data_IF_244300633616
#
_entry.id   IF_244300633616
#
_cell.length_a   1.000
_cell.length_b   1.000
_cell.length_c   1.000
_cell.angle_alpha   90.00
_cell.angle_beta   90.00
_cell.angle_gamma   90.00
#
_symmetry.space_group_name_H-M   'P 1'
#
loop_
_entity.id
_entity.type
_entity.pdbx_description
1 polymer ?
#
# COMPACT_ATOMS: atom_id res chain seq x y z
N UNK A 1 12.95 -5.38 5.41
CA UNK A 1 12.77 -6.81 5.23
C UNK A 1 13.40 -7.39 3.92
N UNK A 2 14.21 -8.50 4.46
CA UNK A 2 14.98 -9.16 3.77
C UNK A 2 14.45 -10.00 2.72
N UNK A 3 13.38 -10.45 3.20
CA UNK A 3 12.74 -11.14 2.04
C UNK A 3 10.93 -11.32 2.24
N UNK A 4 10.41 -11.76 0.94
CA UNK A 4 8.69 -11.38 0.91
C UNK A 4 8.43 -12.99 0.56
N UNK A 5 6.99 -13.31 1.19
CA UNK A 5 6.59 -14.01 0.38
C UNK A 5 5.58 -13.34 -0.25
N UNK A 6 5.09 -13.61 -1.70
CA UNK A 6 3.55 -13.33 -2.41
C UNK A 6 3.22 -14.17 -2.94
N UNK A 7 1.53 -14.04 -2.47
CA UNK A 7 0.67 -14.82 -2.64
C UNK A 7 -0.34 -14.11 -3.99
N UNK A 8 -1.83 -14.81 -4.42
CA UNK A 8 -2.62 -13.81 -5.03
C UNK A 8 -2.75 -12.46 -5.17
N UNK A 9 -2.57 -12.21 -3.47
CA UNK A 9 -3.34 -10.22 -3.14
C UNK A 9 -1.57 -9.79 -3.36
N UNK A 10 -0.50 -10.07 -3.51
CA UNK A 10 1.02 -9.40 -3.71
C UNK A 10 1.48 -9.31 -2.43
N UNK A 11 2.30 -9.08 -1.86
CA UNK A 11 3.00 -8.82 -0.20
C UNK A 11 2.32 -9.50 0.33
N UNK A 12 2.68 -10.77 1.24
CA UNK A 12 1.53 -11.50 2.46
C UNK A 12 1.42 -10.86 3.44
N UNK A 13 0.50 -10.15 3.93
CA UNK A 13 0.48 -9.25 4.87
C UNK A 13 0.21 -8.19 4.95
N UNK A 14 0.72 -7.53 3.56
CA UNK A 14 0.77 -6.06 3.14
C UNK A 14 -0.62 -6.03 2.58
N UNK A 15 -1.11 -4.64 3.72
CA UNK A 15 -2.33 -3.97 2.99
C UNK A 15 -3.54 -4.86 3.51
N UNK A 16 -3.48 -5.97 4.14
CA UNK A 16 -4.81 -6.80 4.55
C UNK A 16 -5.75 -6.33 5.76
N UNK A 17 -5.64 -5.47 5.96
CA UNK A 17 -6.54 -4.64 7.71
C UNK A 17 -6.77 -2.99 7.05
N UNK A 18 -7.77 -2.89 7.41
CA UNK A 18 -8.29 -1.50 7.10
C UNK A 18 -9.15 -0.89 8.15
N UNK A 19 -8.62 0.04 8.56
CA UNK A 19 -9.48 1.07 9.88
C UNK A 19 -11.38 1.37 8.81
N UNK A 20 -12.42 0.80 9.09
CA UNK A 20 -13.49 1.60 8.98
C UNK A 20 -14.04 2.46 9.56
N UNK A 21 -14.97 3.69 9.48
CA UNK A 21 -15.55 4.17 10.43
C UNK A 21 -16.98 2.91 11.00
N UNK A 22 -17.71 3.10 11.99
CA UNK A 22 -18.08 2.12 12.65
C UNK A 22 -19.82 2.50 12.30
N UNK A 23 -20.34 3.32 11.56
CA UNK A 23 -21.53 3.66 11.16
C UNK A 23 -21.97 3.57 9.68
N UNK A 24 -20.57 4.13 9.01
CA UNK A 24 -20.68 4.19 8.00
C UNK A 24 -20.15 2.93 6.33
N UNK A 25 -19.25 2.15 7.15
CA UNK A 25 -18.16 1.33 6.97
C UNK A 25 -16.84 1.76 5.87
N UNK A 26 -17.33 3.22 5.41
CA UNK A 26 -16.28 3.58 4.84
C UNK A 26 -14.84 3.56 5.24
N UNK A 27 -13.83 3.40 4.47
CA UNK A 27 -12.54 3.24 5.00
C UNK A 27 -12.23 4.48 5.45
N UNK A 28 -11.19 4.50 6.95
CA UNK A 28 -10.91 5.74 6.86
C UNK A 28 -9.32 5.69 5.98
N UNK A 29 -8.52 6.70 5.76
CA UNK A 29 -7.50 7.30 5.28
C UNK A 29 -6.35 8.05 5.77
N UNK A 30 -5.34 8.23 5.90
CA UNK A 30 -4.15 8.83 6.43
C UNK A 30 -4.66 10.29 5.38
N UNK A 31 -4.91 10.32 4.69
CA UNK A 31 -5.84 11.71 4.15
C UNK A 31 -6.30 12.45 4.71
N UNK A 32 -7.49 11.33 5.78
CA UNK A 32 -8.39 12.23 6.28
C UNK A 32 -8.04 12.37 8.07
N UNK A 33 -7.05 11.42 8.25
CA UNK A 33 -6.97 11.44 9.55
C UNK A 33 -5.40 11.29 9.27
N UNK A 34 -4.67 12.26 9.29
CA UNK A 34 -2.67 12.35 9.48
C UNK A 34 -2.38 11.21 10.21
N UNK A 35 -2.79 11.59 11.52
CA UNK A 35 -2.22 10.89 12.44
C UNK A 35 -2.06 9.29 12.26
N UNK A 36 -2.91 8.77 11.19
CA UNK A 36 -2.95 7.09 11.27
C UNK A 36 -1.06 6.84 10.86
N UNK A 37 -0.64 7.81 9.95
CA UNK A 37 0.79 8.01 9.69
C UNK A 37 1.72 7.20 10.72
N UNK A 38 1.57 7.59 12.17
CA UNK A 38 2.61 7.12 13.16
C UNK A 38 1.11 5.62 13.90
N UNK A 39 0.58 5.09 13.07
CA UNK A 39 0.09 3.57 13.55
C UNK A 39 0.89 2.51 12.69
N UNK A 40 1.54 1.86 13.67
CA UNK A 40 2.78 0.68 13.12
C UNK A 40 1.71 -0.25 13.29
N UNK A 41 2.02 -1.18 12.21
CA UNK A 41 1.49 -2.42 12.45
C UNK A 41 2.60 -3.51 12.47
N UNK A 42 2.50 -4.46 13.25
CA UNK A 42 3.86 -5.77 12.62
C UNK A 42 2.95 -6.65 12.88
N UNK A 43 3.04 -8.06 12.09
CA UNK A 43 3.15 -9.04 11.98
C UNK A 43 3.99 -9.74 13.60
N UNK A 44 3.01 -10.80 14.04
CA UNK A 44 3.76 -11.67 15.07
C UNK A 44 3.50 -12.84 15.23
N UNK A 45 4.24 -14.09 14.36
CA UNK A 45 4.32 -14.96 13.40
C UNK A 45 2.60 -15.17 12.39
N UNK A 46 2.42 -15.92 11.50
CA UNK A 46 1.15 -15.65 10.59
C UNK A 46 -0.12 -15.45 11.43
N UNK A 47 -0.38 -15.65 12.61
CA UNK A 47 -1.64 -15.24 13.62
C UNK A 47 -1.85 -14.34 14.50
N UNK A 48 -0.72 -13.52 14.30
CA UNK A 48 -1.38 -11.93 15.20
C UNK A 48 -0.88 -10.41 14.88
N UNK A 49 -1.48 -9.55 14.66
CA UNK A 49 -0.85 -8.34 14.66
C UNK A 49 -0.56 -7.70 15.46
N UNK A 50 0.51 -7.10 15.97
CA UNK A 50 0.55 -6.06 16.60
C UNK A 50 0.45 -4.56 16.33
N UNK A 51 -0.17 -3.36 17.51
CA UNK A 51 -0.18 -2.40 16.87
C UNK A 51 0.19 -1.65 17.77
N UNK A 52 1.19 -0.47 17.52
CA UNK A 52 1.93 0.32 18.16
C UNK A 52 1.30 1.46 17.81
N UNK A 53 0.76 2.70 18.63
CA UNK A 53 0.85 3.95 18.24
C UNK A 53 1.49 4.73 19.47
N UNK A 54 1.71 6.27 19.03
CA UNK A 54 2.32 7.25 20.90
C UNK A 54 0.88 7.46 21.36
N UNK A 55 1.61 6.96 22.99
CA UNK A 55 0.66 7.23 24.21
C UNK A 55 -0.20 6.04 24.21
N UNK A 56 -0.35 4.88 23.45
CA UNK A 56 -1.06 3.58 23.19
C UNK A 56 -0.37 2.71 24.05
N UNK A 57 -0.88 1.86 25.14
CA UNK A 57 -0.29 0.44 24.79
C UNK A 57 -0.19 -0.33 23.97
N UNK A 58 0.22 -0.97 23.21
CA UNK A 58 0.78 -2.39 22.49
C UNK A 58 -0.48 -2.79 22.69
N UNK A 59 -1.26 -3.38 21.51
CA UNK A 59 -2.33 -4.08 21.59
C UNK A 59 -1.83 -5.44 20.04
N UNK A 60 -2.16 -6.44 20.81
CA UNK A 60 -2.65 -7.93 19.71
C UNK A 60 -3.60 -8.12 19.28
N UNK A 61 -3.73 -8.21 18.35
CA UNK A 61 -5.06 -8.45 17.57
C UNK A 61 -5.00 -9.83 16.92
N UNK A 62 -5.53 -11.13 16.87
CA UNK A 62 -5.45 -12.12 16.33
C UNK A 62 -6.50 -11.90 15.27
N UNK A 63 -5.59 -13.27 14.01
CA UNK A 63 -6.37 -12.87 12.91
C UNK A 63 -7.72 -12.99 12.58
N UNK A 64 -8.83 -12.80 12.28
CA UNK A 64 -10.27 -13.15 11.96
C UNK A 64 -10.08 -14.45 11.75
N UNK A 65 -10.69 -15.75 12.75
CA UNK A 65 -11.17 -16.61 12.02
C UNK A 65 -12.46 -17.06 10.84
N UNK A 66 -12.85 -17.62 10.21
CA UNK A 66 -14.12 -17.96 9.46
C UNK A 66 -15.44 -17.75 9.64
N UNK A 67 -15.70 -18.12 11.37
CA UNK A 67 -16.91 -17.70 12.56
C UNK A 67 -16.40 -16.11 12.79
N UNK A 68 -15.82 -15.78 12.35
CA UNK A 68 -15.83 -14.14 12.93
C UNK A 68 -16.75 -12.97 12.23
N UNK A 69 -17.87 -12.28 12.72
CA UNK A 69 -18.89 -11.22 12.09
C UNK A 69 -18.38 -10.40 10.95
N UNK A 70 -18.79 -10.61 9.79
CA UNK A 70 -18.67 -10.20 8.71
C UNK A 70 -19.12 -8.76 8.59
N UNK A 71 -18.91 -7.82 7.83
CA UNK A 71 -18.99 -6.55 8.58
C UNK A 71 -18.91 -5.88 6.55
N UNK A 72 -20.30 -5.27 6.48
CA UNK A 72 -20.40 -4.84 5.07
C UNK A 72 -19.43 -2.93 5.21
N UNK A 73 -18.03 -3.09 3.91
CA UNK A 73 -17.58 -2.30 4.17
C UNK A 73 -17.34 -1.64 2.58
N UNK A 74 -17.22 -0.25 2.65
CA UNK A 74 -16.69 0.72 1.29
C UNK A 74 -15.84 0.58 1.12
N UNK A 75 -14.32 0.48 0.36
CA UNK A 75 -13.30 1.23 -0.03
C UNK A 75 -13.54 1.50 -1.80
N UNK A 76 -13.29 3.11 -2.23
CA UNK A 76 -13.36 3.46 -3.06
C UNK A 76 -14.67 3.00 -3.82
N UNK A 77 -15.54 2.97 -4.73
CA UNK A 77 -16.96 1.97 -5.51
C UNK A 77 -16.87 1.19 -5.02
N UNK A 78 -15.91 0.05 -4.08
CA UNK A 78 -16.21 -1.38 -3.94
C UNK A 78 -16.93 -1.38 -3.10
N UNK A 79 -18.04 -2.19 -2.86
CA UNK A 79 -18.59 -3.04 -1.17
C UNK A 79 -17.94 -4.33 -1.19
N UNK A 80 -17.77 -4.58 0.28
CA UNK A 80 -17.10 -5.83 0.39
C UNK A 80 -18.05 -6.09 1.44
N UNK A 81 -17.53 -7.74 2.11
CA UNK A 81 -18.45 -7.91 3.25
C UNK A 81 -16.77 -8.78 3.90
N UNK A 82 -16.11 -8.24 4.60
CA UNK A 82 -15.05 -8.87 5.37
C UNK A 82 -15.13 -8.94 7.00
N UNK A 83 -14.21 -10.00 7.66
CA UNK A 83 -14.08 -10.23 8.99
C UNK A 83 -13.61 -8.79 9.65
N UNK A 84 -14.36 -8.86 10.79
CA UNK A 84 -14.44 -8.16 11.88
C UNK A 84 -13.32 -7.87 13.09
N UNK A 85 -11.96 -7.38 13.47
CA UNK A 85 -10.80 -7.74 14.34
C UNK A 85 -11.87 -7.78 15.60
N UNK A 86 -12.49 -7.68 15.69
CA UNK A 86 -13.58 -7.51 17.52
C UNK A 86 -13.54 -6.26 17.80
N UNK A 87 -13.69 -6.14 19.13
CA UNK A 87 -14.23 -4.71 20.09
C UNK A 87 -13.06 -4.34 20.75
N UNK A 88 -11.97 -5.49 21.11
CA UNK A 88 -10.90 -4.88 21.75
C UNK A 88 -9.91 -4.11 20.74
N UNK A 89 -9.73 -4.30 19.27
CA UNK A 89 -9.32 -3.52 17.68
C UNK A 89 -10.14 -2.14 18.08
N UNK A 90 -11.39 -2.73 18.11
CA UNK A 90 -12.53 -1.03 17.96
C UNK A 90 -12.10 -0.18 18.81
N UNK A 91 -12.26 -1.03 20.36
CA UNK A 91 -12.12 0.34 21.50
C UNK A 91 -10.86 0.81 21.48
N UNK A 92 -9.49 0.24 21.38
CA UNK A 92 -8.46 0.90 21.17
C UNK A 92 -8.05 1.57 19.90
N UNK A 93 -8.66 1.41 18.92
CA UNK A 93 -8.31 2.30 17.91
C UNK A 93 -9.13 3.81 17.31
N UNK A 94 -10.23 3.51 18.19
CA UNK A 94 -11.48 4.38 18.77
C UNK A 94 -10.93 5.66 19.54
N UNK A 95 -10.07 5.14 20.58
CA UNK A 95 -9.72 5.90 21.78
C UNK A 95 -8.82 6.49 20.81
N UNK A 96 -7.58 6.42 20.20
CA UNK A 96 -6.76 6.68 19.72
C UNK A 96 -7.14 7.46 18.57
N UNK A 97 -7.63 7.48 17.97
CA UNK A 97 -7.99 8.34 16.79
C UNK A 97 -9.20 9.31 16.99
N UNK A 98 -9.70 9.48 18.41
CA UNK A 98 -10.71 9.84 18.94
C UNK A 98 -12.04 9.92 18.03
N UNK A 99 -12.37 9.15 17.27
CA UNK A 99 -13.40 8.53 16.61
C UNK A 99 -13.77 6.96 16.25
N UNK A 100 -15.37 6.83 16.38
CA UNK A 100 -15.65 4.96 16.45
C UNK A 100 -15.11 4.82 15.11
N UNK A 101 -14.73 3.95 15.24
CA UNK A 101 -13.97 3.20 13.94
C UNK A 101 -13.87 1.81 14.27
N UNK A 102 -13.22 0.81 13.21
CA UNK A 102 -13.52 -0.61 13.65
C UNK A 102 -12.35 -0.88 12.80
N UNK A 103 -11.89 -1.96 13.12
CA UNK A 103 -10.80 -2.72 12.39
C UNK A 103 -11.21 -3.91 11.61
N UNK A 104 -10.83 -4.43 10.33
CA UNK A 104 -10.91 -5.32 9.59
C UNK A 104 -9.75 -5.80 8.99
N UNK A 105 -10.41 -7.04 8.64
CA UNK A 105 -9.68 -7.83 7.52
C UNK A 105 -9.65 -8.80 6.06
N UNK A 106 -8.55 -8.53 5.23
CA UNK A 106 -9.30 -9.30 3.57
C UNK A 106 -8.75 -10.34 3.74
N UNK A 107 -9.32 -11.78 3.20
CA UNK A 107 -8.70 -12.82 3.13
C UNK A 107 -8.64 -12.89 1.82
N UNK A 108 -8.61 -13.65 0.62
CA UNK A 108 -7.96 -14.03 -0.74
C UNK A 108 -9.56 -14.11 -1.52
N UNK A 109 -10.75 -15.21 -0.86
CA UNK A 109 -11.27 -15.37 -1.22
C UNK A 109 -12.53 -14.05 -1.37
N UNK A 110 -12.54 -12.76 -0.65
CA UNK A 110 -13.06 -11.67 -0.84
C UNK A 110 -12.25 -10.17 -0.93
N UNK A 111 -11.51 -10.31 -1.64
CA UNK A 111 -10.73 -9.76 -2.24
C UNK A 111 -11.32 -9.11 -3.79
N UNK A 112 -11.31 -7.55 -3.76
CA UNK A 112 -11.51 -7.03 -4.69
C UNK A 112 -10.82 -7.80 -6.29
N UNK A 113 -11.39 -8.01 -7.27
CA UNK A 113 -10.95 -8.15 -8.78
C UNK A 113 -10.43 -6.56 -9.07
N UNK A 114 -8.88 -6.87 -9.42
CA UNK A 114 -8.40 -5.20 -9.92
C UNK A 114 -8.81 -5.25 -11.24
N UNK A 115 -9.13 -3.53 -11.58
CA UNK A 115 -9.49 -2.75 -12.82
C UNK A 115 -9.26 -3.59 -14.30
N UNK A 116 -10.51 -4.52 -14.91
CA UNK A 116 -10.48 -5.03 -15.69
C UNK A 116 -9.95 -4.47 -17.22
N UNK A 117 -9.70 -3.34 -17.27
CA UNK A 117 -8.68 -2.49 -18.42
C UNK A 117 -7.29 -2.97 -18.26
N UNK A 118 -6.70 -3.47 -17.13
CA UNK A 118 -5.67 -3.22 -16.45
C UNK A 118 -5.07 -4.77 -16.04
N UNK A 119 -6.26 -5.45 -15.96
CA UNK A 119 -5.92 -6.87 -15.70
C UNK A 119 -6.80 -7.99 -15.73
N UNK A 120 -6.51 -9.07 -15.73
CA UNK A 120 -7.03 -10.31 -15.95
C UNK A 120 -8.24 -11.07 -14.80
N UNK A 121 -9.02 -11.59 -15.59
CA UNK A 121 -10.10 -12.50 -14.53
C UNK A 121 -9.40 -13.15 -13.65
N UNK A 122 -9.36 -12.63 -12.13
CA UNK A 122 -8.65 -13.06 -11.07
C UNK A 122 -8.06 -12.78 -10.92
N UNK A 123 -7.21 -11.90 -11.43
CA UNK A 123 -6.23 -10.81 -10.64
C UNK A 123 -6.84 -10.18 -9.74
N UNK A 124 -6.51 -10.30 -8.40
CA UNK A 124 -7.23 -9.75 -7.06
C UNK A 124 -5.93 -8.66 -6.91
N UNK A 125 -6.76 -7.75 -5.56
CA UNK A 125 -6.15 -6.52 -4.63
C UNK A 125 -7.14 -6.46 -3.40
N UNK A 126 -6.09 -6.73 -2.59
CA UNK A 126 -6.78 -6.22 -1.00
C UNK A 126 -7.19 -5.15 -0.47
N UNK A 127 -6.81 -4.53 0.35
CA UNK A 127 -7.36 -3.00 0.46
C UNK A 127 -6.10 -1.74 0.03
N UNK A 128 -5.57 -2.05 -1.00
CA UNK A 128 -4.42 -1.04 -1.72
C UNK A 128 -5.56 -0.65 -2.75
N UNK A 129 -5.19 0.80 -2.85
CA UNK A 129 -5.68 1.47 -3.83
C UNK A 129 -6.36 0.73 -4.99
N UNK A 130 -5.37 0.54 -5.62
CA UNK A 130 -5.79 -0.03 -7.32
C UNK A 130 -5.29 -1.31 -7.86
N UNK A 131 -4.29 -1.55 -7.28
CA UNK A 131 -3.17 -2.93 -7.45
C UNK A 131 -2.28 -3.26 -6.47
N UNK A 132 -1.89 -5.02 -6.12
CA UNK A 132 -1.58 -5.05 -5.55
C UNK A 132 0.24 -4.89 -5.41
N UNK A 133 0.64 -4.65 -6.21
CA UNK A 133 2.39 -3.92 -6.11
C UNK A 133 2.34 -2.81 -6.69
N UNK A 134 3.37 -2.01 -6.05
CA UNK A 134 4.10 -1.29 -6.26
C UNK A 134 5.72 -0.97 -6.40
N UNK A 135 6.39 -0.60 -7.48
CA UNK A 135 7.75 -0.54 -7.85
C UNK A 135 7.97 0.69 -8.28
N UNK A 136 9.11 1.43 -7.44
CA UNK A 136 9.55 2.32 -7.77
C UNK A 136 11.53 2.23 -8.04
N UNK A 137 11.93 2.78 -9.03
CA UNK A 137 13.30 2.73 -9.35
C UNK A 137 14.44 3.98 -8.48
N UNK A 138 15.31 3.08 -7.27
CA UNK A 138 16.02 4.13 -6.78
C UNK A 138 16.62 5.62 -7.66
N UNK A 139 17.01 5.46 -8.66
CA UNK A 139 17.92 6.74 -9.02
C UNK A 139 16.34 7.42 -9.62
N UNK A 140 14.95 7.19 -9.95
CA UNK A 140 14.00 7.79 -9.75
C UNK A 140 13.54 8.70 -8.68
N UNK A 141 14.03 8.17 -7.79
CA UNK A 141 13.86 9.05 -6.36
C UNK A 141 14.83 9.94 -6.02
N UNK A 142 15.64 9.22 -6.24
CA UNK A 142 17.61 10.08 -6.33
C UNK A 142 17.00 11.39 -7.15
N UNK A 143 17.17 11.19 -8.62
CA UNK A 143 16.73 12.51 -9.04
C UNK A 143 15.18 13.57 -8.83
N UNK A 144 14.38 12.40 -8.02
CA UNK A 144 13.46 13.32 -7.78
C UNK A 144 13.98 14.49 -6.16
N UNK A 145 14.68 13.74 -5.68
CA UNK A 145 15.11 13.88 -4.54
C UNK A 145 15.85 15.81 -4.59
N UNK A 146 16.39 15.38 -5.74
CA UNK A 146 17.45 16.30 -6.41
C UNK A 146 16.86 17.57 -7.33
N UNK A 147 15.78 17.63 -7.50
CA UNK A 147 14.75 18.31 -8.08
C UNK A 147 14.34 18.86 -7.11
N UNK A 148 13.78 18.46 -5.85
CA UNK A 148 13.18 18.87 -5.04
C UNK A 148 14.08 20.41 -4.03
N UNK A 149 15.71 19.34 -4.24
CA UNK A 149 16.62 19.81 -3.21
C UNK A 149 16.92 19.28 -2.18
N UNK A 150 16.39 18.31 -2.17
CA UNK A 150 15.87 17.47 0.25
C UNK A 150 16.24 16.67 -0.54
N UNK A 151 16.56 15.59 0.25
CA UNK A 151 16.09 13.84 0.29
C UNK A 151 14.83 13.57 0.92
N UNK A 152 14.16 12.43 -0.24
CA UNK A 152 12.93 12.43 0.30
C UNK A 152 12.92 10.63 0.78
N UNK A 153 12.71 10.43 1.86
CA UNK A 153 12.56 9.11 2.09
C UNK A 153 11.54 8.09 1.02
N UNK A 154 11.86 7.02 0.77
CA UNK A 154 11.17 6.10 -0.32
C UNK A 154 9.55 5.99 0.41
N UNK A 155 9.83 6.05 1.66
CA UNK A 155 8.59 5.12 2.13
C UNK A 155 7.29 6.23 2.43
N UNK A 156 7.39 7.72 2.15
CA UNK A 156 6.63 8.57 1.14
C UNK A 156 5.46 8.00 -0.14
N UNK A 157 6.21 7.45 -0.71
CA UNK A 157 5.36 6.69 -1.83
C UNK A 157 5.28 5.24 -1.47
N UNK A 158 5.73 4.62 -0.37
CA UNK A 158 4.95 3.39 -0.43
C UNK A 158 5.18 2.14 -0.80
N UNK A 159 5.95 1.68 -2.26
CA UNK A 159 6.20 0.89 -2.67
C UNK A 159 6.60 -0.09 -2.07
N UNK A 160 6.36 -1.42 -2.60
CA UNK A 160 6.50 -2.80 -2.43
C UNK A 160 7.77 -3.53 -2.87
N UNK A 161 8.26 -2.90 -4.24
CA UNK A 161 9.65 -3.00 -4.52
C UNK A 161 10.02 -1.91 -5.13
N UNK A 162 11.68 -2.30 -4.50
CA UNK A 162 12.51 -0.96 -4.99
C UNK A 162 13.72 -1.55 -6.13
N UNK A 163 14.00 -0.99 -6.88
CA UNK A 163 14.74 -1.66 -7.57
C UNK A 163 15.99 -0.21 -7.80
N UNK A 164 17.27 -1.02 -7.79
CA UNK A 164 18.21 -0.19 -7.99
C UNK A 164 19.09 -0.97 -9.47
N UNK A 165 20.05 0.03 -10.04
CA UNK A 165 21.23 -0.04 -10.79
C UNK A 165 20.27 0.34 -12.32
N UNK A 166 19.27 0.47 -12.41
CA UNK A 166 18.69 1.35 -13.69
C UNK A 166 18.28 2.62 -13.99
N UNK A 167 18.60 3.49 -15.03
CA UNK A 167 18.59 4.66 -15.36
C UNK A 167 17.31 5.59 -14.51
N UNK A 168 16.96 6.73 -14.38
CA UNK A 168 15.61 7.38 -12.99
C UNK A 168 14.43 7.23 -14.60
N UNK A 169 13.40 6.78 -13.58
CA UNK A 169 12.21 6.61 -14.83
C UNK A 169 12.24 5.19 -15.41
N UNK A 170 13.26 4.33 -15.73
CA UNK A 170 13.06 3.36 -16.73
C UNK A 170 12.25 2.24 -16.77
N UNK A 171 11.95 2.77 -15.17
CA UNK A 171 10.59 1.69 -14.93
C UNK A 171 9.37 1.89 -15.61
N UNK A 172 9.34 3.21 -16.23
CA UNK A 172 8.14 4.18 -17.26
C UNK A 172 8.13 2.98 -18.38
N UNK A 173 8.98 2.09 -19.02
CA UNK A 173 8.98 1.54 -20.38
C UNK A 173 8.72 0.09 -20.35
N UNK A 174 8.90 -0.34 -19.12
CA UNK A 174 8.52 -1.99 -18.68
C UNK A 174 7.38 -2.45 -18.79
N UNK A 175 7.02 -3.66 -19.27
CA UNK A 175 5.88 -3.93 -19.41
C UNK A 175 5.67 -5.48 -19.08
N UNK A 176 7.17 -6.35 -18.98
CA UNK A 176 7.11 -7.55 -18.22
C UNK A 176 8.29 -6.97 -17.75
N UNK A 177 8.47 -7.82 -16.06
CA UNK A 177 9.88 -8.09 -16.01
C UNK A 177 9.78 -9.22 -14.93
N UNK A 178 10.83 -9.97 -15.25
CA UNK A 178 11.52 -11.08 -13.71
C UNK A 178 12.06 -10.64 -12.44
N UNK A 179 11.98 -10.77 -11.50
CA UNK A 179 12.38 -11.29 -10.25
C UNK A 179 12.90 -12.79 -10.10
N UNK A 180 13.82 -13.78 -9.76
CA UNK A 180 13.94 -14.84 -9.42
C UNK A 180 13.20 -15.32 -10.48
N UNK A 181 12.02 -16.92 -10.40
CA UNK A 181 11.06 -16.69 -11.28
C UNK A 181 9.56 -16.26 -10.83
N UNK A 182 9.93 -15.61 -10.59
CA UNK A 182 8.52 -14.54 -10.95
C UNK A 182 8.51 -14.09 -11.44
N UNK A 183 7.69 -13.62 -12.47
CA UNK A 183 7.10 -13.04 -13.21
C UNK A 183 6.11 -11.88 -12.83
N UNK A 184 6.41 -10.50 -13.06
CA UNK A 184 5.40 -9.72 -12.94
C UNK A 184 4.74 -8.94 -14.35
N UNK A 185 3.65 -8.70 -14.72
CA UNK A 185 2.91 -7.56 -15.46
C UNK A 185 3.01 -5.81 -14.63
N UNK A 186 3.79 -5.40 -15.27
CA UNK A 186 3.83 -3.51 -15.42
C UNK A 186 2.75 -3.07 -16.26
N UNK A 187 1.40 -3.02 -15.29
CA UNK A 187 -0.07 -2.32 -16.13
C UNK A 187 -0.63 -1.20 -16.08
N UNK A 188 0.27 -0.57 -15.30
CA UNK A 188 0.07 0.97 -15.40
C UNK A 188 0.72 1.68 -14.49
N UNK A 189 0.99 3.09 -14.73
CA UNK A 189 1.92 4.11 -14.04
C UNK A 189 0.81 4.49 -12.42
N UNK A 190 1.35 4.91 -11.78
CA UNK A 190 0.75 4.79 -10.35
C UNK A 190 0.74 6.62 -10.19
N UNK A 191 -0.44 7.01 -10.42
CA UNK A 191 -0.87 8.16 -9.97
C UNK A 191 -0.80 8.44 -8.57
N UNK A 192 -0.23 10.01 -8.54
CA UNK A 192 0.26 9.89 -6.82
C UNK A 192 -1.07 11.06 -6.67
N UNK A 193 -1.25 11.30 -5.42
CA UNK A 193 -2.20 12.30 -4.67
C UNK A 193 -1.12 12.91 -3.24
N UNK A 194 -1.61 13.97 -2.83
CA UNK A 194 -1.59 14.61 -1.31
C UNK A 194 -1.04 13.90 -0.20
N UNK A 195 -1.30 12.48 -0.67
CA UNK A 195 -0.70 12.00 0.21
C UNK A 195 0.99 11.18 0.21
N UNK A 196 1.57 11.50 -0.58
CA UNK A 196 3.20 11.60 -0.69
C UNK A 196 3.85 13.00 -0.16
N UNK A 197 3.11 14.66 0.03
CA UNK A 197 2.95 15.36 0.89
C UNK A 197 3.08 15.19 2.18
N UNK A 198 2.32 13.67 2.96
CA UNK A 198 3.07 13.83 4.47
C UNK A 198 4.34 13.18 4.32
N UNK A 199 4.68 13.86 6.03
CA UNK A 199 5.98 12.75 6.34
C UNK A 199 5.28 11.67 7.39
N UNK A 200 5.95 10.96 6.79
CA UNK A 200 5.45 9.21 7.23
C UNK A 200 5.95 9.23 8.37
N UNK A 201 6.75 10.21 9.56
CA UNK A 201 6.84 9.71 10.12
C UNK A 201 6.48 10.38 11.54
N UNK A 202 6.26 11.79 11.21
CA UNK A 202 5.87 12.64 12.12
C UNK A 202 3.86 13.01 11.69
N UNK A 203 3.66 12.35 10.43
CA UNK A 203 2.27 12.97 9.44
C UNK A 203 1.70 14.42 9.42
N UNK A 204 3.15 15.23 9.32
CA UNK A 204 3.08 16.71 9.09
C UNK A 204 2.94 16.50 7.42
N UNK A 205 2.10 17.81 6.85
CA UNK A 205 1.79 17.88 5.90
C UNK A 205 2.89 18.95 5.66
N UNK A 206 3.79 19.13 4.32
CA UNK A 206 4.79 19.92 3.53
C UNK A 206 3.87 20.98 2.96
N UNK A 207 4.32 21.79 3.64
CA UNK A 207 3.87 23.57 3.30
C UNK A 207 3.84 23.82 2.02
N UNK A 208 4.86 23.04 1.29
CA UNK A 208 5.22 23.83 -0.04
C UNK A 208 4.33 22.42 -1.13
N UNK A 209 3.85 21.54 -0.76
CA UNK A 209 3.15 20.57 -1.11
C UNK A 209 4.30 19.50 -1.62
N UNK A 210 5.48 19.68 -1.69
CA UNK A 210 6.47 18.94 -2.15
C UNK A 210 6.44 17.18 -1.59
N UNK A 211 6.58 16.12 -2.51
CA UNK A 211 7.10 16.30 -3.23
C UNK A 211 6.22 16.60 -4.61
N UNK A 212 4.85 16.82 -4.28
CA UNK A 212 3.62 16.42 -5.54
C UNK A 212 3.76 17.85 -6.53
N UNK A 213 4.43 19.03 -5.86
CA UNK A 213 4.76 19.87 -6.46
C UNK A 213 5.61 20.07 -7.86
N UNK A 214 6.50 19.53 -7.60
CA UNK A 214 8.07 19.26 -8.39
C UNK A 214 7.67 18.13 -9.12
N UNK A 215 6.94 17.04 -8.94
CA UNK A 215 6.04 15.90 -9.92
C UNK A 215 5.40 16.44 -10.57
N UNK A 216 4.54 17.17 -10.55
CA UNK A 216 4.12 18.22 -11.50
C UNK A 216 4.21 18.84 -12.56
N UNK A 217 5.70 19.05 -12.58
CA UNK A 217 6.62 19.91 -13.16
C UNK A 217 6.86 18.73 -14.78
N UNK A 218 6.79 17.96 -14.41
CA UNK A 218 7.68 16.83 -15.46
C UNK A 218 6.70 15.91 -15.49
N UNK A 219 6.17 15.34 -14.65
CA UNK A 219 5.17 14.44 -14.22
C UNK A 219 4.00 13.98 -14.44
N UNK A 220 3.18 15.31 -14.67
CA UNK A 220 1.73 15.53 -15.05
C UNK A 220 1.43 14.89 -16.95
N UNK A 221 0.53 14.27 -16.86
CA UNK A 221 0.21 14.11 -17.57
C UNK A 221 -1.52 13.45 -17.83
N UNK A 222 -2.34 14.05 -18.63
CA UNK A 222 -3.86 14.20 -18.59
C UNK A 222 -4.68 14.34 -17.52
N UNK A 223 -3.66 15.49 -16.73
CA UNK A 223 -4.16 16.20 -15.06
C UNK A 223 -3.88 15.25 -13.94
N UNK A 224 -2.96 14.06 -14.31
CA UNK A 224 -2.56 12.94 -13.23
C UNK A 224 -1.45 13.38 -12.67
N UNK A 225 -0.42 13.00 -11.81
CA UNK A 225 0.79 12.96 -11.76
C UNK A 225 1.37 11.55 -11.26
N UNK A 226 2.16 11.03 -12.22
CA UNK A 226 2.64 9.95 -11.82
C UNK A 226 4.27 9.92 -11.68
N UNK A 227 4.08 8.63 -10.70
CA UNK A 227 5.49 8.15 -10.13
C UNK A 227 5.69 6.90 -9.61
N UNK A 228 6.35 5.94 -10.04
CA UNK A 228 6.52 4.38 -9.80
C UNK A 228 5.38 3.88 -10.80
N UNK A 229 5.15 2.35 -10.35
CA UNK A 229 4.21 1.19 -11.54
C UNK A 229 3.75 0.55 -11.02
N UNK A 230 2.42 0.44 -10.88
CA UNK A 230 1.79 -0.46 -10.53
C UNK A 230 2.20 -1.94 -11.11
N UNK A 231 1.99 -3.03 -10.19
CA UNK A 231 2.50 -4.17 -11.14
C UNK A 231 1.09 -5.32 -10.46
N UNK A 232 1.04 -5.95 -11.38
CA UNK A 232 0.59 -7.29 -10.41
C UNK A 232 1.31 -9.03 -11.37
N UNK A 233 1.53 -9.16 -9.54
CA UNK A 233 2.41 -10.81 -10.01
C UNK A 233 1.78 -11.95 -11.15
N UNK A 234 2.31 -12.45 -11.78
CA UNK A 234 1.87 -13.74 -12.36
C UNK A 234 2.06 -15.32 -11.75
N UNK A 235 2.00 -15.13 -10.19
CA UNK A 235 2.10 -16.23 -9.93
C UNK A 235 2.70 -16.27 -8.53
N UNK A 236 2.46 -16.71 -7.10
CA UNK A 236 2.80 -16.85 -5.85
C UNK A 236 4.68 -17.18 -5.64
N UNK A 237 4.60 -16.96 -4.78
CA UNK A 237 6.42 -17.28 -4.29
C UNK A 237 7.08 -16.36 -3.45
N UNK A 238 8.51 -16.47 -3.34
CA UNK A 238 9.47 -15.86 -2.51
C UNK A 238 10.04 -15.00 -3.48
N UNK A 239 10.61 -13.69 -3.13
CA UNK A 239 11.52 -12.80 -3.09
C UNK A 239 12.18 -12.73 -1.77
N UNK A 240 13.47 -12.23 -2.94
CA UNK A 240 14.84 -11.67 -1.31
C UNK A 240 15.58 -10.00 -1.80
N UNK A 241 16.02 -9.65 -0.64
CA UNK A 241 17.11 -8.59 -1.30
C UNK A 241 18.06 -8.97 -2.00
N UNK A 242 18.14 -8.04 -3.22
CA UNK A 242 19.17 -8.26 -4.13
C UNK A 242 19.24 -9.19 -5.66
N UNK A 243 18.04 -9.73 -5.42
CA UNK A 243 17.71 -10.33 -6.62
C UNK A 243 17.68 -9.65 -8.06
N UNK A 244 18.43 -10.35 -8.97
CA UNK A 244 18.39 -9.65 -10.47
C UNK A 244 17.00 -9.23 -10.92
N UNK A 245 16.59 -8.25 -11.18
CA UNK A 245 15.63 -8.00 -12.19
C UNK A 245 16.28 -7.56 -13.47
N UNK A 246 15.00 -8.80 -14.35
CA UNK A 246 15.24 -8.96 -15.67
C UNK A 246 14.25 -8.30 -16.55
N UNK A 247 14.60 -7.12 -17.18
CA UNK A 247 13.39 -6.81 -17.96
C UNK A 247 13.16 -7.57 -19.49
N UNK A 248 11.55 -8.34 -19.57
CA UNK A 248 11.32 -9.11 -20.35
C UNK A 248 10.80 -7.94 -21.56
N UNK A 249 10.19 -7.25 -21.28
CA UNK A 249 9.84 -6.29 -22.40
C UNK A 249 8.83 -4.84 -21.75
#
# INVERSE_FOLDING_TARGET
MHEATLDALGVQGDRRWMVVDTQTGRFLTQRLLAQMTQLQARWLGSTQLQLCAPGMVDLKVAVPDEHAPLRAVTIWRDSLQVPDAGDEAAQWLSQWLGRACRLVQVSEPRARQVDMVYAEVGDKVAFADGFPLLLIGQASLDDLSSRVGQALPMLRFRPNLVVSGSEAYAEDSWKRIRIGELEFRVVKGCSRCIMTTLDPQTGERSADREPLTTLKTYREREGEVYFGQNLIACGEGHLRLDMPVQVLE
#
